data_IF_500364886693
#
_entry.id   IF_500364886693
#
_cell.length_a   1.000
_cell.length_b   1.000
_cell.length_c   1.000
_cell.angle_alpha   90.00
_cell.angle_beta   90.00
_cell.angle_gamma   90.00
#
_symmetry.space_group_name_H-M   'P 1'
#
loop_
_entity.id
_entity.type
_entity.pdbx_description
1 polymer ?
#
# COMPACT_ATOMS: atom_id res chain seq x y z
N UNK A 1 18.49 28.60 -29.15
CA UNK A 1 17.79 27.29 -29.74
C UNK A 1 17.92 26.07 -28.72
N UNK A 2 19.41 25.66 -28.87
CA UNK A 2 19.75 24.77 -27.86
C UNK A 2 19.59 24.49 -26.30
N UNK A 3 19.85 25.62 -25.81
CA UNK A 3 19.50 26.07 -24.29
C UNK A 3 17.93 25.44 -23.95
N UNK A 4 16.70 25.84 -24.78
CA UNK A 4 15.65 25.73 -24.31
C UNK A 4 15.40 24.32 -24.43
N UNK A 5 15.46 23.54 -25.28
CA UNK A 5 15.65 22.16 -26.17
C UNK A 5 15.68 21.03 -24.66
N UNK A 6 17.66 21.19 -23.83
CA UNK A 6 18.36 20.89 -22.63
C UNK A 6 16.95 21.40 -21.48
N UNK A 7 16.11 22.39 -21.40
CA UNK A 7 15.26 23.14 -20.31
C UNK A 7 14.03 21.87 -20.49
N UNK A 8 13.54 21.55 -21.76
CA UNK A 8 12.41 20.80 -22.17
C UNK A 8 12.38 18.97 -21.52
N UNK A 9 13.71 18.75 -22.30
CA UNK A 9 14.36 17.29 -22.19
C UNK A 9 14.43 17.36 -20.23
N UNK A 10 15.13 18.38 -19.73
CA UNK A 10 14.89 17.84 -18.23
C UNK A 10 13.58 17.80 -17.50
N UNK A 11 12.94 19.12 -17.86
CA UNK A 11 11.17 18.73 -17.18
C UNK A 11 10.70 17.25 -17.67
N UNK A 12 11.07 16.97 -18.47
CA UNK A 12 10.41 15.91 -19.36
C UNK A 12 10.53 14.43 -18.13
N UNK A 13 12.18 14.51 -17.98
CA UNK A 13 12.63 13.60 -17.74
C UNK A 13 12.27 13.51 -16.25
N UNK A 14 12.32 14.78 -15.66
CA UNK A 14 11.64 14.96 -13.94
C UNK A 14 9.97 14.46 -13.50
N UNK A 15 9.08 14.95 -14.87
CA UNK A 15 8.21 14.47 -14.60
C UNK A 15 7.69 13.01 -14.83
N UNK A 16 8.69 12.30 -15.93
CA UNK A 16 8.69 11.21 -16.11
C UNK A 16 9.06 10.20 -14.60
N UNK A 17 10.21 10.95 -14.07
CA UNK A 17 10.56 10.55 -12.46
C UNK A 17 9.55 10.61 -11.80
N UNK A 18 8.38 11.97 -11.48
CA UNK A 18 7.60 11.52 -10.63
C UNK A 18 6.44 10.84 -10.82
N UNK A 19 6.00 10.70 -12.23
CA UNK A 19 4.66 9.69 -12.31
C UNK A 19 5.45 8.46 -12.05
N UNK A 20 6.15 7.46 -11.84
CA UNK A 20 7.05 6.64 -12.10
C UNK A 20 6.94 6.34 -9.93
N UNK A 21 6.98 7.24 -9.79
CA UNK A 21 7.37 7.47 -7.92
C UNK A 21 5.96 7.42 -7.76
N UNK A 22 4.95 8.01 -8.04
CA UNK A 22 3.55 8.45 -7.53
C UNK A 22 3.02 6.99 -8.26
N UNK A 23 3.56 6.17 -8.94
CA UNK A 23 2.59 4.53 -9.38
C UNK A 23 3.63 3.60 -8.50
N UNK A 24 4.54 3.86 -8.04
CA UNK A 24 5.59 2.79 -7.18
C UNK A 24 4.88 3.00 -5.47
N UNK A 25 4.74 4.62 -5.59
CA UNK A 25 3.68 4.45 -3.72
C UNK A 25 2.91 4.01 -3.69
N UNK A 26 1.69 4.12 -4.85
CA UNK A 26 0.36 3.67 -5.13
C UNK A 26 0.41 2.05 -5.27
N UNK A 27 1.38 1.45 -5.44
CA UNK A 27 1.32 -0.26 -4.91
C UNK A 27 2.23 -0.43 -3.76
N UNK A 28 3.64 -0.14 -3.22
CA UNK A 28 4.32 -0.20 -2.68
C UNK A 28 3.83 0.30 -0.75
N UNK A 29 3.14 1.42 -0.91
CA UNK A 29 2.57 1.76 0.19
C UNK A 29 0.91 0.39 0.70
N UNK A 30 0.11 -0.07 -0.15
CA UNK A 30 -0.78 -0.97 0.22
C UNK A 30 0.10 -2.36 0.52
N UNK A 31 1.24 -2.62 -0.36
CA UNK A 31 1.91 -3.65 0.06
C UNK A 31 2.75 -3.97 1.69
N UNK A 32 3.08 -2.43 2.11
CA UNK A 32 4.21 -2.53 3.15
C UNK A 32 3.00 -2.53 4.32
N UNK A 33 1.79 -2.04 4.25
CA UNK A 33 0.55 -2.03 5.44
C UNK A 33 0.05 -3.25 5.19
N UNK A 34 0.13 -3.74 4.41
CA UNK A 34 -1.26 -5.22 4.20
C UNK A 34 0.36 -6.16 5.07
N UNK A 35 1.66 -6.21 4.85
CA UNK A 35 2.60 -7.06 5.58
C UNK A 35 2.50 -6.99 6.79
N UNK A 36 2.67 -5.49 7.05
CA UNK A 36 2.50 -4.66 8.56
C UNK A 36 1.58 -5.73 9.57
N UNK A 37 0.62 -5.14 8.69
CA UNK A 37 -1.31 -6.09 9.61
C UNK A 37 -1.21 -7.18 9.75
N UNK A 38 -0.41 -8.04 8.71
CA UNK A 38 -0.26 -9.39 8.85
C UNK A 38 0.73 -9.81 9.74
N UNK A 39 1.64 -9.46 10.02
CA UNK A 39 2.65 -9.66 11.37
C UNK A 39 2.05 -9.48 12.59
N UNK A 40 1.11 -8.43 12.90
CA UNK A 40 0.45 -7.51 14.27
C UNK A 40 -0.65 -8.58 13.70
N UNK A 41 -1.42 -9.12 13.25
CA UNK A 41 -2.71 -9.65 13.39
C UNK A 41 -2.03 -11.18 13.95
N UNK A 42 -0.85 -11.58 13.79
CA UNK A 42 -0.41 -12.64 14.14
C UNK A 42 -0.36 -12.48 15.55
N UNK A 43 0.56 -11.49 16.41
CA UNK A 43 0.88 -11.60 17.57
C UNK A 43 -0.10 -10.81 18.59
N UNK A 44 -1.51 -10.56 17.95
CA UNK A 44 -2.73 -9.92 18.68
C UNK A 44 -3.58 -10.88 18.71
N UNK A 45 -3.42 -12.22 18.13
CA UNK A 45 -4.68 -13.08 17.84
C UNK A 45 -3.44 -14.14 18.41
N UNK A 46 -4.17 -14.89 19.69
CA UNK A 46 -3.99 -15.87 20.53
C UNK A 46 -4.34 -17.26 20.20
N UNK A 47 -5.75 -17.12 19.51
CA UNK A 47 -6.44 -17.73 19.17
C UNK A 47 -6.53 -17.48 17.29
N UNK A 48 -6.13 -18.85 16.87
CA UNK A 48 -6.03 -18.54 15.25
C UNK A 48 -7.42 -18.33 14.02
N UNK A 49 -8.52 -19.15 15.18
CA UNK A 49 -9.91 -19.29 14.67
C UNK A 49 -11.18 -17.88 15.16
N UNK A 50 -10.02 -17.02 15.44
CA UNK A 50 -10.56 -15.35 15.60
C UNK A 50 -10.89 -14.78 14.39
N UNK A 51 -11.78 -14.38 14.06
CA UNK A 51 -12.31 -13.24 13.17
C UNK A 51 -11.25 -12.24 13.46
N UNK A 52 -10.53 -11.67 14.18
CA UNK A 52 -10.06 -10.96 14.91
C UNK A 52 -8.96 -10.20 13.78
N UNK A 53 -8.43 -10.85 13.21
CA UNK A 53 -7.22 -10.62 12.10
C UNK A 53 -8.28 -10.12 11.01
N UNK A 54 -9.26 -10.24 10.41
CA UNK A 54 -9.89 -9.47 9.48
C UNK A 54 -10.12 -8.45 9.78
N UNK A 55 -10.71 -8.01 11.13
CA UNK A 55 -10.52 -6.98 11.73
C UNK A 55 -9.63 -6.29 11.29
N UNK A 56 -8.43 -6.55 12.01
CA UNK A 56 -6.84 -5.47 11.74
C UNK A 56 -6.78 -5.36 10.74
N UNK A 57 -7.15 -6.34 9.26
CA UNK A 57 -6.92 -5.79 8.20
C UNK A 57 -7.79 -4.77 7.77
N UNK A 58 -9.18 -4.58 7.96
CA UNK A 58 -9.75 -3.35 7.83
C UNK A 58 -9.38 -2.50 7.87
N UNK A 59 -9.08 -2.23 9.61
CA UNK A 59 -8.69 -0.73 10.59
C UNK A 59 -7.85 -0.42 9.92
N UNK A 60 -6.28 -1.66 9.35
CA UNK A 60 -5.22 -1.09 9.04
C UNK A 60 -5.71 -0.32 7.79
N UNK A 61 -6.99 -0.76 7.23
CA UNK A 61 -7.05 0.26 5.76
C UNK A 61 -7.77 1.32 5.93
N UNK A 62 -8.10 1.34 6.86
CA UNK A 62 -8.77 2.34 7.35
C UNK A 62 -7.88 3.87 7.58
N UNK A 63 -6.89 3.23 8.64
CA UNK A 63 -5.88 4.33 8.73
C UNK A 63 -5.15 4.34 7.24
N UNK A 64 -4.42 3.22 6.47
CA UNK A 64 -4.11 3.87 5.15
C UNK A 64 -4.99 4.98 4.97
N UNK A 65 -6.41 5.00 4.83
CA UNK A 65 -6.86 5.90 3.70
C UNK A 65 -6.50 7.49 4.70
N UNK A 66 -5.91 7.50 5.90
CA UNK A 66 -5.22 9.23 6.43
C UNK A 66 -3.50 9.38 6.28
N UNK A 67 -3.26 8.07 5.45
CA UNK A 67 -1.81 7.86 5.20
C UNK A 67 -1.68 8.39 3.60
N UNK A 68 -2.67 8.19 2.67
CA UNK A 68 -2.97 8.75 1.34
C UNK A 68 -2.77 10.00 1.19
N UNK A 69 -3.85 10.97 1.81
CA UNK A 69 -3.26 11.98 1.57
C UNK A 69 -2.36 12.92 2.10
N UNK A 70 -1.15 12.13 3.28
CA UNK A 70 -0.21 12.84 3.59
C UNK A 70 1.18 12.72 2.50
N UNK A 71 0.61 11.38 1.52
CA UNK A 71 1.62 11.39 0.59
C UNK A 71 1.29 11.88 -0.94
N UNK A 72 0.25 13.15 -0.70
CA UNK A 72 0.37 13.80 -2.25
C UNK A 72 0.08 13.91 -3.37
N UNK A 73 -0.64 11.63 -3.00
CA UNK A 73 -0.68 10.96 -4.48
C UNK A 73 -2.03 11.07 -4.62
N UNK A 74 -2.28 11.51 -6.02
CA UNK A 74 -3.62 11.46 -7.03
C UNK A 74 -4.48 10.45 -6.86
N UNK A 75 -4.80 10.17 -5.86
CA UNK A 75 -6.10 8.76 -5.61
C UNK A 75 -7.17 9.50 -6.97
N UNK A 76 -6.99 8.59 -7.99
CA UNK A 76 -8.08 8.92 -9.05
C UNK A 76 -9.23 8.53 -8.60
N UNK A 77 -9.86 8.46 -7.33
CA UNK A 77 -10.99 8.22 -6.55
C UNK A 77 -11.47 6.51 -6.05
N UNK A 78 -12.67 6.55 -5.97
CA UNK A 78 -13.36 5.26 -5.40
C UNK A 78 -12.30 4.00 -5.86
N UNK A 79 -12.23 4.08 -7.02
CA UNK A 79 -11.51 2.58 -7.99
C UNK A 79 -9.93 2.36 -7.29
N UNK A 80 -9.44 3.50 -7.00
CA UNK A 80 -7.97 3.34 -6.67
C UNK A 80 -8.03 3.02 -4.81
N UNK A 81 -8.80 3.29 -4.25
CA UNK A 81 -9.45 2.83 -3.04
C UNK A 81 -9.83 1.60 -2.91
N UNK A 82 -10.80 1.11 -3.74
CA UNK A 82 -10.50 -0.23 -3.79
C UNK A 82 -9.75 -1.05 -4.09
N UNK A 83 -8.55 -0.74 -5.10
CA UNK A 83 -7.46 -1.38 -5.48
C UNK A 83 -6.81 -1.70 -4.02
N UNK A 84 -6.17 -0.45 -3.57
CA UNK A 84 -5.39 -0.72 -2.53
C UNK A 84 -5.84 -1.49 -1.72
N UNK A 85 -7.41 -1.34 -0.96
CA UNK A 85 -7.52 -2.05 0.16
C UNK A 85 -7.78 -3.36 -0.44
N UNK A 86 -7.95 -4.27 -1.65
CA UNK A 86 -7.72 -5.12 -1.57
C UNK A 86 -6.50 -5.94 -1.39
N UNK A 87 -5.60 -5.38 -2.64
CA UNK A 87 -4.13 -5.25 -2.12
C UNK A 87 -3.45 -5.71 -0.65
N UNK A 88 -3.99 -4.87 0.40
CA UNK A 88 -3.60 -4.29 1.48
C UNK A 88 -4.27 -5.84 2.28
N UNK A 89 -5.57 -6.29 2.39
CA UNK A 89 -6.63 -6.86 2.28
C UNK A 89 -5.96 -8.51 1.96
N UNK A 90 -5.23 -8.62 0.55
CA UNK A 90 -4.84 -9.85 0.45
C UNK A 90 -3.54 -10.05 0.59
N UNK A 91 -2.82 -8.97 0.66
CA UNK A 91 -0.97 -9.23 0.82
C UNK A 91 -1.44 -9.23 2.94
N UNK A 92 -2.05 -8.96 3.71
CA UNK A 92 -2.69 -9.29 4.82
C UNK A 92 -2.72 -10.76 5.20
N UNK A 93 -3.83 -10.97 4.16
CA UNK A 93 -3.99 -12.78 4.21
C UNK A 93 -3.07 -13.92 4.13
N UNK A 94 -1.98 -13.47 2.52
CA UNK A 94 -1.08 -14.22 2.63
C UNK A 94 -0.06 -14.14 3.71
N UNK A 95 0.38 -12.69 4.24
CA UNK A 95 1.23 -12.78 5.35
C UNK A 95 0.79 -13.50 6.79
N UNK A 96 -0.54 -13.67 7.00
CA UNK A 96 -1.08 -13.97 7.92
C UNK A 96 -0.70 -15.51 7.89
N UNK A 97 -1.52 -16.50 6.85
CA UNK A 97 -1.84 -17.49 6.51
C UNK A 97 0.00 -18.19 6.52
N UNK A 98 0.54 -17.17 5.59
CA UNK A 98 2.67 -18.06 5.78
C UNK A 98 2.77 -18.02 7.79
N UNK A 99 2.78 -16.64 8.50
CA UNK A 99 3.17 -16.82 9.78
C UNK A 99 2.34 -17.96 10.38
N UNK A 100 1.17 -17.98 10.33
CA UNK A 100 0.70 -19.36 10.75
C UNK A 100 0.90 -20.46 10.30
N UNK A 101 1.03 -20.68 9.19
CA UNK A 101 2.54 -22.12 8.35
C UNK A 101 3.26 -22.53 9.05
N UNK A 102 4.36 -21.41 9.21
CA UNK A 102 5.52 -21.77 9.71
C UNK A 102 5.65 -22.05 11.69
N UNK A 103 4.53 -21.30 11.70
CA UNK A 103 4.61 -21.22 13.17
C UNK A 103 3.54 -22.57 13.72
N UNK A 104 3.11 -23.64 13.21
CA UNK A 104 2.13 -24.76 13.24
C UNK A 104 3.19 -25.85 12.94
#
# INVERSE_FOLDING_TARGET
MENDKRARDMKKKEKEKAEYKEGLIKTLTPLLFGVLAGVISFYVIKNPISEDGLLIAILMVMVQKFVYPFLHTSLEGVKDWIYISFITVFCWFISFSLLLNIHI
#
